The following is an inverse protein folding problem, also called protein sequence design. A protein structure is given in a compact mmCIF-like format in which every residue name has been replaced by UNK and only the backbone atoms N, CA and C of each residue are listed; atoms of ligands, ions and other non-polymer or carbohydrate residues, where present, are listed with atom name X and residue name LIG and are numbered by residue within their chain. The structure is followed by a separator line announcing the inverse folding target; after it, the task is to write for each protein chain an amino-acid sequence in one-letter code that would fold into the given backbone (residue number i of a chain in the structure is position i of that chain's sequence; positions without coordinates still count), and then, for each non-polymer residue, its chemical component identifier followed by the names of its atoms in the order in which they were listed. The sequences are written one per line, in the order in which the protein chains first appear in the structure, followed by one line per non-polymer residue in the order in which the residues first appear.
data_IF_714242319821
#
_entry.id   IF_714242319821
#
_cell.length_a   1.000
_cell.length_b   1.000
_cell.length_c   1.000
_cell.angle_alpha   90.00
_cell.angle_beta   90.00
_cell.angle_gamma   90.00
#
_symmetry.space_group_name_H-M   'P 1'
#
loop_
_entity.id
_entity.type
_entity.pdbx_description
1 polymer ?
#
# COMPACT_ATOMS: atom_id res chain seq x y z
N UNK A 1 -14.78 29.95 9.51
CA UNK A 1 -15.75 28.52 9.26
C UNK A 1 -14.98 28.20 11.22
N UNK A 2 -16.35 27.13 11.26
CA UNK A 2 -16.01 26.75 12.91
C UNK A 2 -15.61 25.75 12.83
N UNK A 3 -14.72 25.44 14.04
CA UNK A 3 -14.39 24.20 14.19
C UNK A 3 -15.35 23.28 15.19
N UNK A 4 -16.06 22.45 14.59
CA UNK A 4 -17.09 21.47 15.32
C UNK A 4 -16.35 20.97 16.57
N UNK A 5 -14.94 20.57 16.95
CA UNK A 5 -14.81 19.63 18.06
C UNK A 5 -14.65 20.79 19.29
N UNK A 6 -13.99 22.08 19.02
CA UNK A 6 -13.72 22.79 19.87
C UNK A 6 -14.22 24.34 20.00
N UNK A 7 -14.81 24.27 19.17
CA UNK A 7 -15.93 25.82 18.58
C UNK A 7 -15.01 27.27 17.91
N UNK A 8 -13.81 26.91 17.98
CA UNK A 8 -12.72 27.89 17.47
C UNK A 8 -13.12 28.38 15.69
N UNK A 9 -12.95 29.56 15.91
CA UNK A 9 -13.20 30.39 14.59
C UNK A 9 -11.91 30.08 13.90
N UNK A 10 -11.81 29.95 13.13
CA UNK A 10 -10.61 29.59 11.49
C UNK A 10 -11.00 30.12 10.25
N UNK A 11 -9.79 30.40 9.44
CA UNK A 11 -10.25 31.55 8.60
C UNK A 11 -11.01 30.09 7.55
N UNK A 12 -11.71 30.75 6.44
CA UNK A 12 -12.42 29.73 5.73
C UNK A 12 -11.62 28.98 4.48
N UNK A 13 -10.06 29.11 4.74
CA UNK A 13 -9.53 28.29 3.75
C UNK A 13 -8.37 27.53 4.50
N UNK A 14 -8.56 27.33 5.99
CA UNK A 14 -8.00 26.60 7.03
C UNK A 14 -8.09 24.74 6.52
N UNK A 15 -7.46 24.17 6.21
CA UNK A 15 -7.46 22.67 6.35
C UNK A 15 -7.81 22.24 7.46
N UNK A 16 -6.74 22.72 8.41
CA UNK A 16 -7.00 22.24 10.12
C UNK A 16 -7.30 23.58 11.02
N UNK A 17 -7.69 22.72 12.09
CA UNK A 17 -7.85 24.02 13.54
C UNK A 17 -6.74 24.58 14.23
N UNK A 18 -6.32 25.60 14.11
CA UNK A 18 -5.39 26.20 14.66
C UNK A 18 -5.26 26.30 15.92
N UNK A 19 -6.32 25.59 17.13
CA UNK A 19 -6.16 25.44 18.49
C UNK A 19 -6.48 23.89 18.65
N UNK A 20 -7.02 23.14 17.81
CA UNK A 20 -7.05 21.58 18.11
C UNK A 20 -6.55 20.51 17.29
N UNK A 21 -6.36 21.22 16.01
CA UNK A 21 -5.40 20.55 14.64
C UNK A 21 -6.61 19.62 14.55
N UNK A 22 -7.73 19.93 14.55
CA UNK A 22 -8.73 18.96 13.84
C UNK A 22 -9.27 19.31 12.57
N UNK A 23 -9.26 18.34 11.02
CA UNK A 23 -9.96 18.99 9.93
C UNK A 23 -11.20 19.92 9.88
N UNK A 24 -11.22 20.89 9.22
CA UNK A 24 -12.42 21.73 9.07
C UNK A 24 -12.94 21.99 7.98
N UNK A 25 -12.08 21.26 6.48
CA UNK A 25 -12.81 21.45 5.09
C UNK A 25 -12.25 19.89 4.70
N UNK A 26 -13.17 18.89 4.91
CA UNK A 26 -13.57 17.42 4.53
C UNK A 26 -13.26 17.96 2.98
N UNK A 27 -12.99 17.35 2.19
CA UNK A 27 -12.79 17.67 0.69
C UNK A 27 -13.86 16.58 -0.11
N UNK A 28 -15.16 17.28 -0.39
CA UNK A 28 -16.01 16.45 -1.39
C UNK A 28 -15.13 16.73 -2.71
N UNK A 29 -14.02 16.63 -2.94
CA UNK A 29 -13.15 15.78 -4.06
C UNK A 29 -12.83 14.53 -4.10
N UNK A 30 -12.42 13.87 -5.23
CA UNK A 30 -11.70 12.42 -5.68
C UNK A 30 -9.65 12.70 -4.71
N UNK A 31 -9.83 11.70 -4.90
CA UNK A 31 -8.13 11.85 -4.36
C UNK A 31 -7.53 12.18 -5.29
N UNK A 32 -6.33 13.02 -5.35
CA UNK A 32 -5.60 13.45 -5.92
C UNK A 32 -4.66 11.80 -6.44
N UNK A 33 -4.04 12.70 -7.72
CA UNK A 33 -3.28 11.56 -8.23
C UNK A 33 -1.79 11.28 -7.10
N UNK A 34 -1.55 12.31 -6.69
CA UNK A 34 -0.55 12.07 -6.15
C UNK A 34 -1.00 11.58 -4.10
N UNK A 35 -2.18 11.60 -4.27
CA UNK A 35 -2.59 10.64 -2.77
C UNK A 35 -3.15 9.49 -3.02
N UNK A 36 -3.18 9.16 -4.29
CA UNK A 36 -3.32 7.86 -4.80
C UNK A 36 -2.04 7.00 -4.98
N UNK A 37 -1.15 7.84 -5.24
CA UNK A 37 0.03 6.92 -5.06
C UNK A 37 0.46 6.75 -4.09
N UNK A 38 0.52 7.65 -3.24
CA UNK A 38 0.97 7.26 -1.46
C UNK A 38 0.05 5.98 -0.89
N UNK A 39 -1.41 5.97 -1.28
CA UNK A 39 -1.76 4.69 -0.73
C UNK A 39 -1.21 3.54 -1.70
N UNK A 40 -1.17 3.72 -3.08
CA UNK A 40 -0.27 2.09 -3.88
C UNK A 40 0.89 2.12 -2.69
N UNK A 41 1.84 3.04 -2.97
CA UNK A 41 3.07 2.76 -2.18
C UNK A 41 3.35 2.10 -0.78
N UNK A 42 2.23 2.62 0.26
CA UNK A 42 1.95 2.22 1.48
C UNK A 42 1.64 0.42 1.01
N UNK A 43 1.15 0.22 0.33
CA UNK A 43 0.79 -1.27 -0.15
C UNK A 43 2.00 -2.14 -1.06
N UNK A 44 2.61 -1.41 -1.19
CA UNK A 44 4.07 -1.98 -2.10
C UNK A 44 5.12 -2.08 -0.72
N UNK A 45 5.00 -0.64 -0.26
CA UNK A 45 6.02 -0.58 1.08
C UNK A 45 5.63 -2.05 2.51
N UNK A 46 4.44 -2.49 2.41
CA UNK A 46 4.53 -3.62 2.90
C UNK A 46 4.75 -5.04 2.19
N UNK A 47 5.09 -5.14 1.37
CA UNK A 47 4.96 -6.88 0.05
C UNK A 47 6.92 -6.23 0.36
N UNK A 48 7.55 -5.35 0.28
CA UNK A 48 8.80 -5.42 -0.49
C UNK A 48 9.81 -5.83 0.76
N UNK A 49 9.70 -5.47 2.16
CA UNK A 49 10.86 -5.86 2.79
C UNK A 49 10.19 -7.29 4.25
N UNK A 50 8.62 -7.56 3.77
CA UNK A 50 8.83 -8.64 4.87
C UNK A 50 7.52 -9.53 4.34
N UNK A 51 8.11 -10.01 3.26
CA UNK A 51 7.84 -11.28 2.66
C UNK A 51 7.62 -12.75 3.30
N UNK A 52 9.57 -12.39 3.66
CA UNK A 52 10.18 -13.39 4.26
C UNK A 52 9.22 -13.76 5.72
N UNK A 53 9.00 -12.90 6.50
CA UNK A 53 8.45 -13.00 7.87
C UNK A 53 7.28 -12.99 8.14
N UNK A 54 6.19 -13.02 7.66
CA UNK A 54 4.93 -12.60 7.20
C UNK A 54 4.21 -12.14 7.94
N UNK A 55 4.75 -11.00 9.33
CA UNK A 55 3.93 -10.25 9.95
C UNK A 55 3.19 -9.05 8.49
N UNK A 56 3.75 -8.51 7.43
CA UNK A 56 2.90 -7.59 7.03
C UNK A 56 1.81 -8.08 6.76
N UNK A 57 1.37 -9.52 6.51
CA UNK A 57 0.08 -9.36 5.74
C UNK A 57 -0.73 -9.27 6.76
N UNK A 58 -1.05 -9.10 8.03
CA UNK A 58 -1.83 -8.96 8.71
C UNK A 58 -2.33 -7.47 8.64
N UNK A 59 -1.44 -6.67 8.13
CA UNK A 59 -1.61 -5.32 8.03
C UNK A 59 -1.92 -4.92 7.12
N UNK A 60 -1.86 -5.77 5.42
CA UNK A 60 -2.70 -5.77 4.78
C UNK A 60 -4.36 -6.24 5.05
N UNK A 61 -4.25 -7.25 5.05
CA UNK A 61 -5.70 -7.65 5.55
C UNK A 61 -6.74 -6.31 6.49
N UNK A 62 -5.88 -5.84 7.37
CA UNK A 62 -6.28 -4.84 8.69
C UNK A 62 -6.98 -3.54 7.64
N UNK A 63 -5.93 -3.11 6.89
CA UNK A 63 -6.68 -2.51 5.76
C UNK A 63 -7.30 -2.57 4.95
N UNK A 64 -7.27 -3.49 3.92
CA UNK A 64 -8.69 -4.10 3.35
C UNK A 64 -9.75 -4.02 3.62
N UNK A 65 -9.70 -5.07 4.83
CA UNK A 65 -11.07 -5.34 5.84
C UNK A 65 -11.83 -3.70 5.71
N UNK A 66 -10.75 -2.95 6.22
CA UNK A 66 -11.07 -1.41 7.02
C UNK A 66 -11.74 -0.94 5.96
N UNK A 67 -11.46 -0.66 4.34
CA UNK A 67 -11.54 -0.45 3.24
C UNK A 67 -13.22 -0.85 3.12
N UNK A 68 -13.31 -1.72 2.92
CA UNK A 68 -14.17 -2.60 2.35
C UNK A 68 -15.46 -2.57 3.75
N UNK A 69 -15.64 -2.48 5.28
CA UNK A 69 -16.40 -2.28 5.93
C UNK A 69 -16.86 -1.02 5.84
N UNK A 70 -15.48 -0.06 5.65
CA UNK A 70 -16.13 1.62 5.66
C UNK A 70 -17.07 1.82 3.67
N UNK A 71 -16.70 1.24 3.31
CA UNK A 71 -17.50 1.18 2.25
C UNK A 71 -18.87 0.79 2.34
N UNK A 72 -18.79 -0.27 3.03
CA UNK A 72 -20.49 -0.85 3.87
C UNK A 72 -21.43 -0.13 4.65
N UNK A 73 -20.70 0.37 5.64
CA UNK A 73 -21.15 1.16 6.55
C UNK A 73 -21.50 2.42 6.58
N UNK A 74 -21.11 3.21 5.31
CA UNK A 74 -20.76 4.28 4.79
C UNK A 74 -20.40 5.15 6.31
N UNK A 75 -19.11 4.87 6.86
CA UNK A 75 -19.09 5.59 8.02
C UNK A 75 -17.47 5.37 8.15
N UNK A 76 -16.52 6.53 8.87
CA UNK A 76 -15.17 6.29 8.57
C UNK A 76 -14.20 5.56 10.13
N UNK A 77 -15.52 4.82 11.01
CA UNK A 77 -14.96 4.82 12.02
C UNK A 77 -13.98 3.04 12.16
N UNK A 78 -14.48 2.50 10.86
CA UNK A 78 -13.48 1.32 10.55
C UNK A 78 -12.19 1.88 10.41
N UNK A 79 -11.80 2.62 9.77
CA UNK A 79 -10.40 3.18 9.41
C UNK A 79 -9.64 3.58 10.70
N UNK A 80 -10.56 4.46 11.60
CA UNK A 80 -10.19 4.83 12.66
C UNK A 80 -9.61 3.56 13.49
N UNK A 81 -10.36 2.63 13.67
CA UNK A 81 -10.33 1.58 14.38
C UNK A 81 -8.96 0.75 13.71
N UNK A 82 -8.75 0.42 12.26
CA UNK A 82 -7.94 0.12 11.53
C UNK A 82 -6.36 0.55 12.11
N UNK A 83 -6.29 1.84 12.14
CA UNK A 83 -4.98 2.53 12.91
C UNK A 83 -4.61 1.99 14.27
N UNK A 84 -6.04 1.89 15.44
CA UNK A 84 -5.78 1.29 16.69
C UNK A 84 -5.40 -0.02 16.43
N UNK A 85 -5.62 -0.64 15.66
CA UNK A 85 -4.78 -1.99 15.48
C UNK A 85 -3.85 -2.26 15.34
N UNK A 86 -3.50 -1.70 13.85
CA UNK A 86 -2.14 -1.79 13.27
C UNK A 86 -0.75 -1.29 14.63
N UNK A 87 -1.50 -0.14 15.38
CA UNK A 87 -0.35 0.55 16.05
C UNK A 87 -0.27 -0.50 17.30
N UNK A 88 -1.31 -1.54 17.83
CA UNK A 88 -1.40 -2.70 18.65
C UNK A 88 0.00 -3.92 17.85
N UNK A 89 -0.86 -3.42 16.80
CA UNK A 89 0.25 -5.00 16.11
C UNK A 89 1.36 -4.74 15.95
N UNK A 90 1.94 -3.48 15.39
CA UNK A 90 3.36 -3.08 15.61
C UNK A 90 3.65 -3.48 17.01
N UNK A 91 2.96 -2.70 18.13
CA UNK A 91 3.96 -3.03 19.39
C UNK A 91 4.61 -4.48 19.90
N UNK A 92 3.06 -5.28 19.16
CA UNK A 92 3.40 -6.82 19.66
C UNK A 92 4.36 -7.80 18.86
N UNK A 93 4.37 -6.89 17.68
CA UNK A 93 5.79 -7.85 16.65
C UNK A 93 6.98 -7.16 17.74
N UNK A 94 6.78 -6.46 17.70
CA UNK A 94 8.41 -5.81 18.27
C UNK A 94 8.55 -5.76 19.71
N UNK A 95 7.99 -6.63 20.49
CA UNK A 95 7.69 -7.29 21.66
C UNK A 95 8.70 -8.73 21.61
N UNK A 96 8.00 -8.82 20.33
CA UNK A 96 7.62 -10.46 20.19
C UNK A 96 9.35 -10.57 19.74
N UNK A 97 9.74 -9.89 18.38
CA UNK A 97 11.07 -9.70 18.08
C UNK A 97 11.94 -9.38 19.39
N UNK A 98 12.33 -8.72 20.37
CA UNK A 98 12.70 -8.78 21.40
C UNK A 98 12.83 -9.24 22.47
N UNK A 99 12.08 -10.31 22.83
CA UNK A 99 12.11 -11.90 23.24
C UNK A 99 12.64 -12.62 22.60
N UNK A 100 12.16 -12.84 21.49
CA UNK A 100 12.88 -13.71 20.60
C UNK A 100 14.62 -13.50 20.25
N UNK A 101 15.04 -12.32 19.65
CA UNK A 101 16.48 -12.09 20.04
C UNK A 101 16.77 -12.02 21.20
N UNK A 102 16.47 -11.95 22.46
CA UNK A 102 16.97 -11.96 23.67
C UNK A 102 17.56 -13.57 23.74
N UNK A 103 16.40 -14.56 23.16
CA UNK A 103 16.58 -15.57 23.68
C UNK A 103 17.36 -16.11 22.94
N UNK A 104 17.59 -16.25 21.25
CA UNK A 104 18.51 -16.46 20.23
C UNK A 104 19.78 -15.96 20.65
N UNK A 105 19.78 -14.96 21.31
CA UNK A 105 21.29 -14.03 21.62
C UNK A 105 22.04 -14.99 22.88
N UNK A 106 21.27 -15.53 23.99
CA UNK A 106 21.35 -15.86 25.11
C UNK A 106 21.70 -17.41 24.30
N UNK A 107 21.62 -18.52 23.80
CA UNK A 107 21.64 -19.32 23.11
C UNK A 107 22.84 -19.97 22.21
N UNK A 108 23.04 -18.73 21.55
CA UNK A 108 24.12 -18.76 20.63
C UNK A 108 25.50 -18.36 21.23
N UNK A 109 25.06 -17.27 22.19
CA UNK A 109 26.40 -16.81 23.17
C UNK A 109 26.88 -18.14 23.99
N UNK A 110 26.09 -18.68 24.95
CA UNK A 110 26.21 -19.68 26.06
C UNK A 110 26.65 -20.91 25.27
N UNK A 111 26.24 -21.33 24.25
CA UNK A 111 27.19 -21.96 23.49
C UNK A 111 28.87 -22.08 22.90
N UNK A 112 28.43 -20.82 22.33
CA UNK A 112 30.27 -20.54 21.67
C UNK A 112 30.77 -20.49 23.19
N UNK A 113 30.49 -19.55 24.01
CA UNK A 113 31.09 -19.22 25.30
C UNK A 113 31.99 -20.78 25.77
N UNK A 114 31.25 -21.59 26.54
CA UNK A 114 31.05 -22.90 26.45
C UNK A 114 32.16 -23.96 25.58
N UNK A 115 32.00 -23.85 24.14
CA UNK A 115 32.65 -24.53 23.24
C UNK A 115 34.36 -23.93 23.31
N UNK A 116 34.45 -22.30 23.45
CA UNK A 116 35.66 -21.92 23.31
C UNK A 116 36.35 -21.94 24.70
N UNK A 117 35.94 -22.09 26.29
CA UNK A 117 36.69 -22.74 26.64
C UNK A 117 36.83 -24.29 26.68
N UNK A 118 36.04 -25.52 26.05
CA UNK A 118 36.06 -26.58 26.02
C UNK A 118 37.74 -26.69 25.12
N UNK A 119 37.38 -25.77 24.19
CA UNK A 119 38.90 -26.01 23.19
C UNK A 119 39.93 -25.23 23.55
N UNK A 120 39.85 -24.33 24.46
CA UNK A 120 41.43 -24.25 25.47
C UNK A 120 41.69 -25.26 25.83
N UNK A 121 41.14 -25.80 26.87
CA UNK A 121 41.16 -27.34 27.71
C UNK A 121 41.94 -28.26 26.84
N UNK A 122 41.28 -28.22 26.22
CA UNK A 122 41.17 -29.73 25.35
C UNK A 122 43.22 -29.62 24.55
N UNK A 123 43.64 -28.34 23.91
CA UNK A 123 44.98 -28.14 24.12
C UNK A 123 46.20 -28.54 25.13
N UNK A 124 45.89 -28.58 26.06
CA UNK A 124 46.38 -29.10 27.18
C UNK A 124 46.16 -30.75 28.06
N UNK A 125 44.82 -31.33 27.59
CA UNK A 125 44.36 -32.54 28.22
C UNK A 125 43.47 -33.08 27.01
N UNK A 126 44.10 -34.47 27.10
CA UNK A 126 43.19 -35.30 25.98
C UNK A 126 41.92 -36.28 26.71
N UNK A 127 42.09 -35.68 27.73
CA UNK A 127 40.61 -36.62 28.27
C UNK A 127 39.46 -35.55 28.91
N UNK A 128 39.56 -35.15 27.85
CA UNK A 128 38.17 -33.60 27.97
C UNK A 128 37.31 -33.78 27.04
N UNK A 129 35.75 -33.79 27.80
CA UNK A 129 34.89 -33.61 26.69
C UNK A 129 34.04 -32.61 27.07
N UNK A 130 32.97 -31.94 25.51
CA UNK A 130 32.23 -30.96 25.96
C UNK A 130 31.11 -30.50 26.51
N UNK A 131 30.98 -31.76 27.47
CA UNK A 131 30.02 -31.67 28.01
C UNK A 131 30.18 -31.38 29.28
N UNK A 132 31.64 -31.42 29.68
CA UNK A 132 32.41 -30.47 31.05
C UNK A 132 32.25 -29.38 31.30
N UNK A 133 31.61 -28.77 30.23
CA UNK A 133 31.67 -27.02 29.93
C UNK A 133 30.37 -26.74 29.89
N UNK A 134 29.56 -27.16 30.35
CA UNK A 134 28.27 -27.16 30.12
C UNK A 134 27.66 -25.96 31.18
N UNK A 135 28.64 -25.16 31.53
CA UNK A 135 28.69 -23.84 33.05
C UNK A 135 27.64 -23.02 32.53
N UNK A 136 26.98 -22.71 33.98
CA UNK A 136 26.20 -21.18 33.24
C UNK A 136 27.22 -19.96 33.36
N UNK A 137 26.87 -19.29 32.20
CA UNK A 137 27.63 -18.16 32.40
C UNK A 137 26.93 -16.20 33.04
N UNK A 138 27.65 -16.23 33.99
CA UNK A 138 26.94 -15.04 34.47
C UNK A 138 27.06 -13.74 33.56
N UNK A 139 28.31 -13.58 32.74
CA UNK A 139 28.33 -12.29 31.62
C UNK A 139 27.74 -12.39 30.44
N UNK A 140 27.24 -14.08 30.10
CA UNK A 140 26.35 -14.06 29.21
C UNK A 140 24.62 -13.68 29.39
N UNK A 141 24.63 -14.43 30.47
CA UNK A 141 22.79 -13.60 31.25
C UNK A 141 23.17 -12.23 31.67
N UNK A 142 24.35 -11.86 31.85
CA UNK A 142 24.36 -9.98 31.90
C UNK A 142 24.34 -9.19 30.47
N UNK A 143 24.59 -9.69 29.71
CA UNK A 143 24.91 -9.21 28.13
C UNK A 143 23.25 -9.46 27.42
N UNK A 144 22.79 -10.51 27.24
CA UNK A 144 21.38 -10.84 27.20
C UNK A 144 20.21 -9.98 28.03
N UNK A 145 20.27 -9.61 28.98
CA UNK A 145 19.58 -8.49 29.82
C UNK A 145 19.95 -7.57 29.16
N UNK A 146 21.03 -7.05 28.65
CA UNK A 146 21.49 -5.82 28.03
C UNK A 146 20.80 -5.62 26.46
N UNK A 147 20.65 -6.62 25.69
CA UNK A 147 19.89 -6.96 24.54
C UNK A 147 18.50 -7.05 24.40
N UNK A 148 18.11 -7.51 25.64
CA UNK A 148 16.54 -7.21 26.54
C UNK A 148 16.05 -5.99 26.42
N UNK A 149 17.11 -5.09 27.08
CA UNK A 149 16.62 -3.70 27.66
C UNK A 149 16.80 -2.99 26.37
N UNK A 150 17.72 -3.19 25.54
CA UNK A 150 17.71 -2.42 24.31
C UNK A 150 16.56 -2.57 23.52
N UNK A 151 16.07 -3.49 23.32
CA UNK A 151 15.19 -3.84 22.28
C UNK A 151 13.46 -3.11 23.22
N UNK A 152 13.57 -3.14 24.38
CA UNK A 152 11.95 -2.56 24.82
C UNK A 152 12.75 -1.09 24.96
N UNK A 153 13.74 -0.52 24.67
CA UNK A 153 14.15 0.90 24.39
C UNK A 153 13.58 1.26 23.40
N UNK A 154 13.91 0.44 22.42
CA UNK A 154 14.22 0.38 20.50
C UNK A 154 12.56 0.46 20.56
N UNK A 155 11.85 -0.11 20.88
CA UNK A 155 10.61 -0.81 20.45
C UNK A 155 9.50 0.44 20.29
N UNK A 156 9.33 1.86 21.09
CA UNK A 156 8.78 2.67 20.51
C UNK A 156 9.22 3.97 19.78
N UNK A 157 10.05 3.74 19.42
CA UNK A 157 11.07 4.47 18.30
C UNK A 157 10.97 3.94 16.62
N UNK A 158 10.87 2.66 16.64
CA UNK A 158 10.47 1.71 15.69
C UNK A 158 8.80 1.63 15.60
N UNK A 159 8.17 1.50 16.45
CA UNK A 159 6.59 1.36 15.73
C UNK A 159 6.22 3.51 15.68
N UNK A 160 6.93 4.24 16.31
CA UNK A 160 6.46 5.89 16.01
C UNK A 160 7.00 5.61 14.66
N UNK A 161 8.30 5.31 14.06
CA UNK A 161 8.44 5.56 12.92
C UNK A 161 7.55 5.01 11.73
N UNK A 162 7.28 3.47 11.99
CA UNK A 162 6.00 3.08 11.16
C UNK A 162 4.56 3.45 11.29
N UNK A 163 4.61 3.89 12.55
CA UNK A 163 3.07 4.68 12.47
C UNK A 163 3.25 6.29 11.89
N UNK A 164 4.47 6.73 11.42
CA UNK A 164 5.11 8.15 10.74
C UNK A 164 4.55 7.75 9.16
N UNK A 165 5.16 6.89 8.75
CA UNK A 165 5.18 6.41 7.24
C UNK A 165 3.64 5.45 7.16
N UNK A 166 2.91 5.33 8.13
CA UNK A 166 1.63 4.69 8.02
C UNK A 166 0.64 6.29 7.95
N UNK A 167 0.38 7.35 8.65
CA UNK A 167 0.06 8.20 8.86
C UNK A 167 -0.12 8.82 7.42
N UNK A 168 1.85 8.85 7.16
CA UNK A 168 1.78 10.13 6.07
C UNK A 168 1.29 9.53 4.96
N UNK A 169 1.14 8.21 4.00
CA UNK A 169 0.97 7.06 3.29
C UNK A 169 -0.69 6.74 2.88
N UNK A 170 -1.19 6.53 3.80
CA UNK A 170 -2.29 5.71 4.25
C UNK A 170 -3.53 6.96 5.20
N UNK A 171 -3.47 6.99 6.31
CA UNK A 171 -4.40 7.50 7.07
C UNK A 171 -4.73 8.94 6.73
N UNK A 172 -3.51 9.79 6.57
CA UNK A 172 -3.81 11.18 5.95
C UNK A 172 -3.96 11.77 5.02
N UNK A 173 -3.88 10.76 3.47
CA UNK A 173 -4.27 11.04 2.02
C UNK A 173 -5.94 10.42 2.40
N UNK A 174 -6.69 9.33 3.29
CA UNK A 174 -7.88 9.12 3.29
C UNK A 174 -8.51 9.55 4.39
N UNK A 175 -8.28 10.41 5.46
CA UNK A 175 -8.68 11.31 6.16
C UNK A 175 -8.95 12.83 5.46
N UNK A 176 -7.98 13.64 4.74
CA UNK A 176 -7.98 14.26 4.22
C UNK A 176 -9.24 14.53 2.65
N UNK A 177 -9.90 13.14 2.36
CA UNK A 177 -10.71 12.84 1.38
C UNK A 177 -11.95 11.98 2.15
N UNK A 178 -11.58 12.30 3.20
CA UNK A 178 -13.29 10.94 4.30
C UNK A 178 -14.59 11.24 3.41
N UNK A 179 -15.10 12.31 3.16
CA UNK A 179 -16.43 12.48 2.87
C UNK A 179 -16.59 11.68 1.29
N UNK A 180 -15.69 12.08 0.40
CA UNK A 180 -15.82 11.27 -0.92
C UNK A 180 -15.76 10.00 -0.76
N UNK A 181 -14.72 9.76 -0.06
CA UNK A 181 -14.03 8.24 -0.03
C UNK A 181 -15.06 7.18 0.02
N UNK A 182 -16.18 7.69 1.54
CA UNK A 182 -17.34 6.86 2.02
C UNK A 182 -18.20 6.64 1.34
N UNK A 183 -18.67 7.71 -0.06
CA UNK A 183 -19.71 8.27 -0.42
C UNK A 183 -19.15 7.20 -2.22
N UNK A 184 -18.10 7.16 -2.76
CA UNK A 184 -17.89 7.06 -3.87
C UNK A 184 -16.67 5.96 -3.51
N UNK A 185 -16.19 5.83 -3.23
CA UNK A 185 -14.95 4.63 -3.00
C UNK A 185 -13.61 5.60 -3.47
N UNK A 186 -12.08 4.91 -3.04
CA UNK A 186 -11.11 5.72 -3.23
C UNK A 186 -10.34 5.94 -4.46
N UNK A 187 -10.69 4.85 -5.48
CA UNK A 187 -10.55 4.82 -6.73
C UNK A 187 -11.26 5.74 -7.60
N UNK A 188 -12.43 6.04 -7.22
CA UNK A 188 -13.55 6.75 -7.53
C UNK A 188 -13.82 8.31 -8.22
N UNK A 189 -13.20 8.23 -9.64
CA UNK A 189 -13.12 9.56 -10.06
C UNK A 189 -14.79 10.87 -10.03
N UNK A 190 -14.43 11.35 -10.33
CA UNK A 190 -15.56 12.43 -10.46
C UNK A 190 -16.39 12.42 -11.71
N UNK A 191 -17.39 11.86 -11.67
CA UNK A 191 -18.16 11.70 -12.85
C UNK A 191 -18.53 12.56 -13.34
N UNK A 192 -17.61 13.30 -14.32
CA UNK A 192 -18.25 14.17 -15.33
C UNK A 192 -19.84 13.93 -16.11
N UNK A 193 -20.80 14.77 -15.66
CA UNK A 193 -21.48 14.57 -16.52
C UNK A 193 -22.02 14.42 -17.92
N UNK A 194 -20.37 14.61 -18.61
CA UNK A 194 -20.45 14.54 -19.93
C UNK A 194 -19.44 13.23 -20.01
N UNK A 195 -19.28 12.30 -19.71
CA UNK A 195 -19.16 10.55 -20.46
C UNK A 195 -20.05 9.63 -19.33
N UNK A 196 -21.63 9.81 -20.33
CA UNK A 196 -22.49 8.89 -20.96
C UNK A 196 -21.19 7.73 -21.72
N UNK A 197 -19.60 7.42 -21.61
CA UNK A 197 -19.27 6.29 -22.47
C UNK A 197 -18.58 5.61 -21.29
N UNK A 198 -18.53 4.45 -21.17
CA UNK A 198 -17.19 3.29 -20.67
C UNK A 198 -16.63 3.33 -21.07
N UNK A 199 -15.18 4.51 -21.64
CA UNK A 199 -13.96 3.83 -22.14
C UNK A 199 -13.65 2.52 -21.44
N UNK A 200 -13.96 1.19 -21.57
CA UNK A 200 -13.29 0.34 -21.32
C UNK A 200 -11.90 0.37 -22.21
N UNK A 201 -10.64 0.51 -20.91
CA UNK A 201 -9.81 0.34 -21.91
C UNK A 201 -9.54 -0.71 -22.10
N UNK A 202 -9.39 -1.32 -23.93
CA UNK A 202 -9.23 -2.08 -24.34
C UNK A 202 -10.13 -2.76 -25.58
N UNK A 203 -10.98 -1.26 -26.16
CA UNK A 203 -11.96 -1.81 -26.97
C UNK A 203 -12.35 -0.34 -27.65
N UNK A 204 -11.17 0.17 -28.61
CA UNK A 204 -11.99 1.23 -29.43
C UNK A 204 -12.43 0.58 -30.69
N UNK A 205 -13.34 0.99 -30.63
CA UNK A 205 -14.61 0.94 -32.46
C UNK A 205 -13.54 -0.05 -33.21
N UNK A 206 -14.35 -1.15 -32.80
CA UNK A 206 -14.63 -2.10 -34.38
C UNK A 206 -15.39 -1.60 -35.65
N UNK A 207 -15.93 -0.61 -35.46
CA UNK A 207 -16.65 0.32 -36.46
C UNK A 207 -15.90 1.62 -37.06
N UNK A 208 -15.17 1.89 -37.20
CA UNK A 208 -14.67 2.56 -38.52
C UNK A 208 -13.78 1.44 -39.57
N UNK A 209 -15.08 1.06 -40.13
CA UNK A 209 -14.32 0.45 -41.23
C UNK A 209 -13.24 1.45 -41.46
N UNK A 210 -12.29 1.04 -41.90
CA UNK A 210 -11.08 2.02 -42.44
C UNK A 210 -11.48 2.18 -44.09
N UNK A 211 -11.88 3.74 -43.84
CA UNK A 211 -12.04 4.15 -45.76
C UNK A 211 -11.03 3.42 -45.95
N UNK A 212 -9.84 3.27 -46.25
CA UNK A 212 -8.45 2.80 -46.98
C UNK A 212 -9.13 1.04 -47.62
N UNK A 213 -9.31 0.54 -46.19
CA UNK A 213 -10.10 -1.34 -46.52
C UNK A 213 -11.47 -1.19 -47.72
N UNK A 214 -12.48 0.15 -47.63
CA UNK A 214 -13.24 -0.21 -48.21
C UNK A 214 -12.88 0.41 -49.68
N UNK A 215 -12.15 1.38 -49.95
CA UNK A 215 -11.54 2.04 -51.40
C UNK A 215 -10.43 0.78 -51.34
N UNK A 216 -9.98 -0.45 -51.17
CA UNK A 216 -9.50 -1.43 -51.58
C UNK A 216 -10.42 -1.76 -51.88
N UNK A 217 -10.86 -2.67 -51.50
CA UNK A 217 -12.56 -3.26 -51.97
C UNK A 217 -13.03 -2.93 -53.58
N UNK A 218 -13.22 -1.53 -53.19
CA UNK A 218 -13.83 -1.20 -54.51
C UNK A 218 -12.84 -1.28 -55.71
N UNK A 219 -11.89 -0.84 -55.28
CA UNK A 219 -10.38 -0.72 -56.77
C UNK A 219 -10.43 -2.29 -57.36
N UNK A 220 -10.51 -3.76 -56.31
CA UNK A 220 -10.27 -4.74 -56.87
C UNK A 220 -11.65 -5.39 -57.60
N UNK A 221 -12.93 -4.51 -57.15
CA UNK A 221 -13.89 -4.44 -58.31
C UNK A 221 -13.72 -3.98 -59.51
N UNK A 222 -13.64 -3.18 -59.47
CA UNK A 222 -13.27 -2.08 -61.02
C UNK A 222 -11.99 -2.94 -61.58
N UNK A 223 -10.99 -3.59 -61.19
CA UNK A 223 -9.79 -4.36 -61.79
C UNK A 223 -10.63 -5.42 -62.20
N UNK A 224 -11.66 -6.17 -61.57
CA UNK A 224 -12.18 -7.33 -61.77
C UNK A 224 -13.52 -7.03 -63.16
N UNK A 225 -13.42 -5.60 -63.63
CA UNK A 225 -14.40 -5.40 -64.32
C UNK A 225 -15.76 -5.61 -64.42
N UNK A 226 -16.48 -5.61 -62.70
CA UNK A 226 -17.75 -6.19 -62.18
C UNK A 226 -18.75 -4.75 -61.63
N UNK A 227 -17.67 -4.00 -61.83
CA UNK A 227 -18.53 -2.29 -61.89
C UNK A 227 -17.69 -1.23 -62.86
N UNK A 228 -18.75 -0.06 -63.09
CA UNK A 228 -18.15 0.69 -64.07
C UNK A 228 -17.20 1.98 -62.96
N UNK A 229 -16.37 2.52 -63.92
CA UNK A 229 -15.45 3.52 -63.82
C UNK A 229 -16.08 4.59 -63.16
N UNK A 230 -17.53 4.56 -63.48
CA UNK A 230 -18.42 5.88 -62.62
C UNK A 230 -18.75 5.76 -61.69
N UNK A 231 -19.55 4.17 -61.62
CA UNK A 231 -19.78 3.78 -59.90
C UNK A 231 -18.83 3.59 -59.06
N UNK A 232 -16.99 3.62 -59.36
CA UNK A 232 -16.32 3.41 -58.43
C UNK A 232 -16.18 5.00 -57.68
N UNK A 233 -15.94 6.00 -59.13
CA UNK A 233 -15.74 7.19 -58.64
C UNK A 233 -16.85 8.04 -57.45
N UNK A 234 -17.97 7.53 -57.94
CA UNK A 234 -19.38 8.27 -56.96
C UNK A 234 -19.34 7.42 -55.62
N UNK A 235 -18.73 6.07 -55.47
CA UNK A 235 -18.83 5.39 -54.32
C UNK A 235 -17.38 6.16 -53.27
N UNK A 236 -16.28 6.60 -54.16
CA UNK A 236 -14.85 7.23 -53.66
C UNK A 236 -15.26 8.45 -53.21
N UNK A 237 -15.98 9.06 -53.70
CA UNK A 237 -16.39 10.55 -53.48
C UNK A 237 -17.41 10.35 -52.15
N UNK A 238 -18.08 9.52 -52.00
CA UNK A 238 -18.92 8.96 -50.47
C UNK A 238 -18.11 8.54 -49.47
N UNK A 239 -17.60 7.81 -49.57
CA UNK A 239 -16.20 7.38 -48.94
C UNK A 239 -15.64 8.82 -48.42
N UNK A 240 -14.64 9.88 -48.87
CA UNK A 240 -14.04 10.82 -48.63
C UNK A 240 -14.64 11.76 -48.25
N UNK A 241 -16.19 12.15 -48.26
CA UNK A 241 -17.33 13.04 -47.22
C UNK A 241 -17.78 12.09 -46.21
N UNK A 242 -17.55 10.89 -45.33
CA UNK A 242 -17.58 10.34 -44.69
C UNK A 242 -18.94 9.60 -44.61
N UNK A 243 -19.78 10.03 -46.07
CA UNK A 243 -20.87 9.63 -46.41
C UNK A 243 -20.93 8.20 -46.54
N UNK A 244 -21.86 6.97 -45.67
CA UNK A 244 -22.21 5.44 -45.85
C UNK A 244 -22.54 5.22 -47.24
N UNK A 245 -21.55 4.00 -47.53
CA UNK A 245 -21.74 3.62 -49.13
C UNK A 245 -22.73 2.88 -49.09
#
# INVERSE_FOLDING_TARGET
MYCKECGTENQDDCLRCSKCNAYLKSSNSPLTGGNRTKIISFFAFLILPFAWFGGSALIILIAIFALYIMKKDQSFTPIINAKKYMKAYLIFIALSITVISSIAYYDINDTITNYQKYNQEKQYKSDVYSWDYEEHNPKVEMQTGMVAIGGLIATPFVVGFFMFIFNSLFFRPLEEHKNWIIKNGIFSDEKNEKSGSTNIVGRDNLSSYSVADEMLKWNDLLEKELISKEEFEKAKNKLMNGEKV
#
